data_IF_090596560636
#
_entry.id   IF_090596560636
#
_cell.length_a   1.000
_cell.length_b   1.000
_cell.length_c   1.000
_cell.angle_alpha   90.00
_cell.angle_beta   90.00
_cell.angle_gamma   90.00
#
_symmetry.space_group_name_H-M   'P 1'
#
loop_
_entity.id
_entity.type
_entity.pdbx_description
1 polymer ?
#
# COMPACT_ATOMS: atom_id res chain seq x y z
N UNK A 1 -7.70 -26.48 56.53
CA UNK A 1 -7.59 -25.67 55.76
C UNK A 1 -9.44 -25.20 55.57
N UNK A 2 -9.21 -24.22 56.47
CA UNK A 2 -11.11 -23.53 56.24
C UNK A 2 -11.15 -23.30 55.12
N UNK A 3 -11.99 -23.03 54.22
CA UNK A 3 -12.85 -22.83 53.06
C UNK A 3 -13.63 -21.32 53.38
N UNK A 4 -12.96 -20.62 52.52
CA UNK A 4 -13.45 -19.02 52.79
C UNK A 4 -14.93 -18.94 51.92
N UNK A 5 -16.03 -19.15 52.10
CA UNK A 5 -16.90 -18.96 51.25
C UNK A 5 -17.14 -17.74 51.31
N UNK A 6 -17.21 -17.13 50.00
CA UNK A 6 -17.29 -16.29 49.40
C UNK A 6 -19.25 -15.24 49.02
N UNK A 7 -19.76 -15.11 50.25
CA UNK A 7 -21.03 -14.62 49.94
C UNK A 7 -21.26 -13.71 48.54
N UNK A 8 -22.38 -14.33 47.64
CA UNK A 8 -22.23 -13.30 46.46
C UNK A 8 -23.03 -12.44 46.77
N UNK A 9 -22.54 -10.99 46.55
CA UNK A 9 -22.82 -9.35 46.61
C UNK A 9 -23.82 -9.32 46.12
N UNK A 10 -25.04 -9.24 46.49
CA UNK A 10 -26.23 -9.18 46.29
C UNK A 10 -26.60 -7.41 46.29
N UNK A 11 -26.87 -6.91 45.10
CA UNK A 11 -27.03 -5.36 44.80
C UNK A 11 -28.43 -4.73 45.41
N UNK A 12 -28.30 -3.80 45.73
CA UNK A 12 -29.26 -3.43 46.87
C UNK A 12 -30.30 -3.07 45.28
N UNK A 13 -32.16 -3.10 45.76
CA UNK A 13 -32.95 -2.50 44.58
C UNK A 13 -32.51 -1.27 44.46
N UNK A 14 -32.37 0.02 44.82
CA UNK A 14 -31.98 1.32 45.03
C UNK A 14 -30.41 1.01 43.90
N UNK A 15 -29.72 0.13 44.11
CA UNK A 15 -28.07 0.75 43.15
C UNK A 15 -28.59 0.24 41.79
N UNK A 16 -29.12 -1.26 41.53
CA UNK A 16 -30.23 -1.17 40.37
C UNK A 16 -30.95 -0.51 39.58
N UNK A 17 -31.91 0.25 39.99
CA UNK A 17 -32.70 1.13 39.59
C UNK A 17 -31.89 2.37 39.28
N UNK A 18 -30.92 3.19 40.24
CA UNK A 18 -30.22 4.29 39.60
C UNK A 18 -29.15 3.41 38.56
N UNK A 19 -28.62 2.39 37.96
CA UNK A 19 -28.01 1.86 36.65
C UNK A 19 -29.06 1.91 35.74
N UNK A 20 -30.36 1.57 35.98
CA UNK A 20 -31.39 1.41 34.62
C UNK A 20 -31.65 2.82 34.38
N UNK A 21 -32.32 3.70 35.13
CA UNK A 21 -31.95 5.57 34.94
C UNK A 21 -31.23 5.95 34.13
N UNK A 22 -30.05 5.49 34.87
CA UNK A 22 -28.49 6.07 34.31
C UNK A 22 -28.63 5.81 32.62
N UNK A 23 -28.77 4.68 32.01
CA UNK A 23 -28.44 3.60 31.35
C UNK A 23 -29.71 4.01 30.31
N UNK A 24 -31.30 4.45 30.41
CA UNK A 24 -31.59 5.18 30.48
C UNK A 24 -31.22 6.82 29.75
N UNK A 25 -31.00 7.13 30.51
CA UNK A 25 -30.88 8.53 30.11
C UNK A 25 -29.45 8.85 29.14
N UNK A 26 -28.74 7.69 29.21
CA UNK A 26 -27.68 8.03 28.58
C UNK A 26 -28.36 7.64 26.88
N UNK A 27 -29.28 6.53 26.99
CA UNK A 27 -29.90 6.29 25.74
C UNK A 27 -30.70 7.31 25.32
N UNK A 28 -31.14 7.75 26.04
CA UNK A 28 -31.98 9.21 25.52
C UNK A 28 -31.26 10.63 25.21
N UNK A 29 -30.23 11.01 25.84
CA UNK A 29 -29.17 11.93 25.50
C UNK A 29 -28.51 11.43 23.71
N UNK A 30 -28.44 10.34 23.82
CA UNK A 30 -27.72 9.50 22.44
C UNK A 30 -28.69 9.64 21.44
N UNK A 31 -29.96 10.15 22.18
CA UNK A 31 -31.03 9.88 20.81
C UNK A 31 -31.28 11.24 20.56
N UNK A 32 -31.44 12.35 21.82
CA UNK A 32 -31.27 13.63 21.29
C UNK A 32 -29.76 14.54 20.28
N UNK A 33 -28.51 13.69 20.81
CA UNK A 33 -27.56 14.12 20.00
C UNK A 33 -27.11 13.28 18.67
N UNK A 34 -28.50 12.41 18.21
CA UNK A 34 -27.98 11.80 16.74
C UNK A 34 -28.53 13.22 15.49
N UNK A 35 -27.52 13.54 14.65
CA UNK A 35 -28.26 14.50 14.20
C UNK A 35 -29.61 13.77 13.40
N UNK A 36 -30.39 14.35 12.98
CA UNK A 36 -31.51 14.38 12.05
C UNK A 36 -31.04 13.46 10.70
N UNK A 37 -31.70 12.08 10.23
CA UNK A 37 -31.69 10.95 9.61
C UNK A 37 -31.16 11.49 8.18
N UNK A 38 -31.98 12.70 7.79
CA UNK A 38 -31.49 13.74 6.55
C UNK A 38 -30.34 14.04 6.92
N UNK A 39 -29.57 14.71 7.78
CA UNK A 39 -28.53 15.33 7.99
C UNK A 39 -27.17 14.70 7.74
N UNK A 40 -27.20 13.35 8.38
CA UNK A 40 -26.47 12.22 8.15
C UNK A 40 -26.51 11.79 6.66
N UNK A 41 -27.51 11.62 5.76
CA UNK A 41 -27.53 11.40 4.60
C UNK A 41 -26.78 12.80 3.59
N UNK A 42 -27.13 13.64 3.70
CA UNK A 42 -26.16 14.98 3.32
C UNK A 42 -24.62 14.56 3.53
N UNK A 43 -24.72 14.87 5.01
CA UNK A 43 -22.85 14.63 4.94
C UNK A 43 -22.57 13.66 4.28
N UNK A 44 -23.09 12.66 4.13
CA UNK A 44 -22.51 11.61 3.46
C UNK A 44 -22.58 11.47 1.92
N UNK A 45 -23.74 12.14 1.07
CA UNK A 45 -23.51 12.19 0.36
C UNK A 45 -22.47 13.57 -0.14
N UNK A 46 -22.38 14.02 0.55
CA UNK A 46 -21.20 15.60 0.15
C UNK A 46 -19.68 14.68 0.42
N UNK A 47 -19.27 14.06 1.90
CA UNK A 47 -18.36 13.09 1.56
C UNK A 47 -17.89 12.23 0.44
N UNK A 48 -18.93 11.66 -0.27
CA UNK A 48 -18.72 10.58 -1.46
C UNK A 48 -18.42 11.60 -2.40
N UNK A 49 -18.82 12.77 -2.74
CA UNK A 49 -19.01 13.73 -3.68
C UNK A 49 -17.52 14.14 -3.47
N UNK A 50 -16.88 14.70 -2.10
CA UNK A 50 -15.89 15.45 -2.12
C UNK A 50 -14.65 14.12 -2.21
N UNK A 51 -14.82 12.73 -2.01
CA UNK A 51 -13.86 11.83 -1.98
C UNK A 51 -13.79 11.09 -3.46
N UNK A 52 -14.70 11.37 -3.73
CA UNK A 52 -15.36 10.48 -5.35
C UNK A 52 -15.28 8.95 -4.95
N UNK A 53 -16.11 8.40 -4.14
CA UNK A 53 -15.71 7.51 -3.43
C UNK A 53 -17.05 6.47 -4.16
N UNK A 54 -17.01 4.86 -4.39
CA UNK A 54 -17.23 4.16 -5.04
C UNK A 54 -19.53 4.67 -4.22
N UNK A 55 -20.57 4.39 -5.35
CA UNK A 55 -21.96 4.61 -4.44
C UNK A 55 -22.13 3.45 -3.43
N UNK A 56 -21.56 2.37 -3.80
CA UNK A 56 -21.79 0.69 -2.68
C UNK A 56 -20.46 0.73 -1.36
N UNK A 57 -20.18 1.96 -1.32
CA UNK A 57 -19.48 2.07 0.53
C UNK A 57 -20.21 2.52 1.44
N UNK A 58 -19.71 1.37 2.33
CA UNK A 58 -19.33 1.45 3.85
C UNK A 58 -19.06 2.31 4.58
N UNK A 59 -19.49 3.77 4.85
CA UNK A 59 -18.70 4.21 5.95
C UNK A 59 -18.71 3.83 7.11
N UNK A 60 -17.27 4.14 7.57
CA UNK A 60 -17.14 4.00 8.73
C UNK A 60 -16.22 5.31 9.85
N UNK A 61 -16.57 6.01 10.57
CA UNK A 61 -15.89 7.21 11.49
C UNK A 61 -14.94 6.61 12.61
N UNK A 62 -13.75 6.63 12.89
CA UNK A 62 -12.98 6.57 13.60
C UNK A 62 -12.95 7.53 14.65
N UNK A 63 -12.23 7.44 15.72
CA UNK A 63 -11.95 8.33 16.84
C UNK A 63 -10.26 8.02 16.74
N UNK A 64 -9.88 8.96 16.70
CA UNK A 64 -8.66 8.94 17.13
C UNK A 64 -8.03 8.65 18.18
N UNK A 65 -6.96 7.10 19.27
CA UNK A 65 -6.88 6.60 20.43
C UNK A 65 -7.56 5.90 21.21
N UNK A 66 -8.83 5.53 19.79
CA UNK A 66 -10.19 4.68 20.45
C UNK A 66 -9.28 3.29 20.70
N UNK A 67 -10.19 2.63 21.58
CA UNK A 67 -9.71 1.50 22.51
C UNK A 67 -10.55 0.13 21.59
N UNK A 68 -11.21 0.68 21.14
CA UNK A 68 -12.19 -0.72 20.16
C UNK A 68 -11.88 -1.31 18.89
N UNK A 69 -11.22 -2.41 18.86
CA UNK A 69 -10.57 -3.09 17.65
C UNK A 69 -12.07 -3.12 16.81
N UNK A 70 -11.64 -2.55 15.37
CA UNK A 70 -12.64 -2.92 14.33
C UNK A 70 -11.45 -3.46 13.56
N UNK A 71 -12.20 -4.93 13.05
CA UNK A 71 -12.09 -5.68 11.86
C UNK A 71 -12.68 -5.06 10.16
N UNK A 72 -12.23 -5.12 9.78
CA UNK A 72 -12.40 -5.11 8.33
C UNK A 72 -12.22 -6.08 7.28
N UNK A 73 -13.03 -7.04 6.66
CA UNK A 73 -12.86 -8.37 6.34
C UNK A 73 -13.35 -8.72 5.11
N UNK A 74 -14.78 -7.32 4.49
CA UNK A 74 -15.05 -7.50 3.27
C UNK A 74 -15.88 -6.55 2.97
N UNK A 75 -16.07 -6.61 1.32
CA UNK A 75 -16.88 -5.24 0.40
C UNK A 75 -16.34 -4.08 0.18
N UNK A 76 -16.81 -2.65 0.51
CA UNK A 76 -16.12 -1.56 0.14
C UNK A 76 -15.99 -0.64 1.35
N UNK A 77 -15.29 -0.40 1.87
CA UNK A 77 -14.95 0.15 3.65
C UNK A 77 -14.25 1.43 2.94
N UNK A 78 -14.80 2.92 3.25
CA UNK A 78 -14.02 3.85 3.51
C UNK A 78 -14.07 4.28 5.14
N UNK A 79 -12.79 4.37 5.43
CA UNK A 79 -12.06 4.32 7.12
C UNK A 79 -11.92 6.21 7.12
N UNK A 80 -13.03 6.87 7.56
CA UNK A 80 -12.51 8.56 7.95
C UNK A 80 -12.40 9.25 9.61
N UNK A 81 -11.71 9.78 10.03
CA UNK A 81 -11.29 10.17 11.16
C UNK A 81 -12.66 10.97 11.69
N UNK A 82 -13.36 10.45 13.28
CA UNK A 82 -14.46 11.40 13.33
C UNK A 82 -14.59 12.76 13.80
N UNK A 83 -13.55 13.11 13.71
CA UNK A 83 -13.23 14.97 14.44
C UNK A 83 -13.52 15.40 13.13
N UNK A 84 -12.31 15.33 12.01
CA UNK A 84 -11.90 15.88 11.08
C UNK A 84 -12.75 15.68 9.78
N UNK A 85 -13.10 13.87 9.67
CA UNK A 85 -13.62 13.62 8.59
C UNK A 85 -12.23 12.95 7.30
N UNK A 86 -11.30 13.44 7.99
CA UNK A 86 -10.58 13.21 6.74
C UNK A 86 -10.51 11.61 6.00
N UNK A 87 -10.04 11.12 5.30
CA UNK A 87 -9.91 9.93 4.63
C UNK A 87 -8.70 9.12 5.55
N UNK A 88 -9.12 8.05 5.82
CA UNK A 88 -7.88 7.44 6.07
C UNK A 88 -7.01 6.23 5.75
N UNK A 89 -8.09 5.29 5.15
CA UNK A 89 -8.18 4.10 4.32
C UNK A 89 -9.03 3.82 3.70
N UNK A 90 -9.28 3.06 2.73
CA UNK A 90 -10.20 2.66 2.17
C UNK A 90 -9.92 1.45 1.18
N UNK A 91 -10.97 0.06 1.82
CA UNK A 91 -10.20 -1.67 1.41
C UNK A 91 -11.41 -1.54 0.66
N UNK A 92 -10.87 -2.36 -0.07
CA UNK A 92 -12.16 -3.29 -1.20
C UNK A 92 -11.77 -4.76 -1.51
N UNK A 93 -12.07 -5.56 -0.87
CA UNK A 93 -12.50 -6.70 -1.21
C UNK A 93 -13.06 -7.44 -2.60
N UNK A 94 -11.96 -7.54 -3.84
CA UNK A 94 -12.66 -8.12 -4.79
C UNK A 94 -12.62 -9.79 -4.75
N UNK A 95 -13.84 -10.17 -4.85
CA UNK A 95 -13.66 -11.35 -4.82
C UNK A 95 -13.40 -12.34 -5.89
N UNK A 96 -12.85 -13.47 -6.57
CA UNK A 96 -13.06 -13.79 -7.84
C UNK A 96 -14.75 -14.48 -8.35
N UNK A 97 -15.33 -13.66 -9.21
CA UNK A 97 -16.82 -14.66 -9.08
C UNK A 97 -17.01 -14.52 -11.47
N UNK A 98 -17.65 -15.49 -11.40
CA UNK A 98 -18.13 -15.42 -12.84
C UNK A 98 -18.21 -14.32 -13.86
N UNK A 99 -18.65 -13.38 -12.82
CA UNK A 99 -19.24 -12.35 -13.70
C UNK A 99 -17.88 -11.40 -13.79
N UNK A 100 -16.74 -11.75 -13.39
CA UNK A 100 -15.62 -10.65 -13.05
C UNK A 100 -14.36 -11.27 -13.29
N UNK A 101 -14.55 -12.44 -14.38
CA UNK A 101 -13.58 -13.13 -15.00
C UNK A 101 -12.45 -12.11 -15.97
N UNK A 102 -12.76 -11.46 -16.62
CA UNK A 102 -12.06 -10.36 -17.36
C UNK A 102 -11.34 -9.58 -16.08
N UNK A 103 -11.73 -8.59 -15.38
CA UNK A 103 -11.16 -8.36 -14.17
C UNK A 103 -10.03 -9.03 -14.09
N UNK A 104 -10.30 -10.43 -13.08
CA UNK A 104 -9.31 -11.32 -12.21
C UNK A 104 -8.20 -11.45 -14.12
N UNK A 105 -8.36 -11.79 -15.31
CA UNK A 105 -7.33 -11.76 -16.20
C UNK A 105 -6.23 -10.26 -16.05
N UNK A 106 -7.22 -9.54 -16.01
CA UNK A 106 -6.15 -7.83 -15.69
C UNK A 106 -5.12 -8.12 -14.60
N UNK A 107 -5.47 -8.40 -13.36
CA UNK A 107 -4.82 -8.23 -11.84
C UNK A 107 -4.05 -9.60 -11.96
N UNK A 108 -4.10 -10.34 -12.95
CA UNK A 108 -3.25 -11.27 -12.55
C UNK A 108 -2.02 -11.49 -13.96
N UNK A 109 -2.14 -10.76 -14.99
CA UNK A 109 -1.05 -10.18 -15.60
C UNK A 109 -0.74 -8.83 -14.91
N UNK A 110 -1.07 -7.93 -14.50
CA UNK A 110 -0.75 -7.04 -13.82
C UNK A 110 0.18 -7.14 -12.81
N UNK A 111 -0.52 -8.08 -12.03
CA UNK A 111 0.61 -8.68 -10.29
C UNK A 111 1.55 -9.45 -10.91
N UNK A 112 1.48 -10.19 -11.82
CA UNK A 112 2.69 -11.30 -11.97
C UNK A 112 3.89 -10.51 -12.82
N UNK A 113 3.35 -9.78 -13.80
CA UNK A 113 4.44 -8.55 -14.34
C UNK A 113 4.73 -7.85 -13.09
N UNK A 114 4.27 -7.31 -12.44
CA UNK A 114 5.07 -6.34 -11.41
C UNK A 114 5.78 -7.11 -10.38
N UNK A 115 4.92 -8.42 -10.12
CA UNK A 115 5.83 -9.51 -9.01
C UNK A 115 7.22 -9.60 -9.66
N UNK A 116 7.52 -10.22 -11.08
CA UNK A 116 8.50 -10.49 -11.78
C UNK A 116 9.69 -9.37 -12.31
N UNK A 117 9.03 -8.29 -12.94
CA UNK A 117 9.64 -6.77 -12.97
C UNK A 117 10.49 -6.24 -11.61
N UNK A 118 9.92 -6.26 -10.35
CA UNK A 118 10.54 -5.77 -9.24
C UNK A 118 11.51 -7.22 -8.60
N UNK A 119 11.36 -8.20 -8.67
CA UNK A 119 11.86 -9.45 -8.79
C UNK A 119 13.30 -9.11 -9.35
N UNK A 120 13.63 -8.53 -10.06
CA UNK A 120 14.40 -8.76 -11.43
C UNK A 120 15.35 -7.43 -10.74
N UNK A 121 14.84 -6.46 -9.90
CA UNK A 121 15.69 -5.24 -9.54
C UNK A 121 16.08 -6.04 -7.77
N UNK A 122 17.47 -5.58 -7.62
CA UNK A 122 17.75 -4.98 -6.19
C UNK A 122 16.65 -5.46 -4.88
N UNK A 123 17.27 -6.24 -3.85
CA UNK A 123 16.17 -6.30 -2.54
C UNK A 123 16.73 -5.26 -1.97
N UNK A 124 15.42 -4.50 -1.44
CA UNK A 124 15.44 -3.18 -0.01
C UNK A 124 15.92 -3.56 1.01
N UNK A 125 17.17 -3.22 1.01
CA UNK A 125 17.92 -3.39 2.25
C UNK A 125 17.31 -2.47 3.32
N UNK A 126 16.78 -1.05 3.00
CA UNK A 126 16.83 -0.05 3.65
C UNK A 126 15.39 0.53 4.52
N UNK A 127 14.44 -0.89 4.01
CA UNK A 127 13.69 -0.76 5.02
C UNK A 127 13.55 -0.79 6.50
N UNK A 128 13.46 0.42 7.37
CA UNK A 128 13.68 0.80 8.78
C UNK A 128 12.45 0.28 9.36
N UNK A 129 11.48 0.28 8.67
CA UNK A 129 10.12 -0.47 9.91
C UNK A 129 10.04 -2.72 9.44
N UNK A 130 11.03 -2.86 8.85
CA UNK A 130 10.87 -4.24 8.65
C UNK A 130 11.85 -5.06 9.80
N UNK A 131 11.55 -5.23 11.35
CA UNK A 131 12.10 -6.09 11.85
C UNK A 131 12.79 -7.22 11.80
N UNK A 132 14.34 -7.56 12.24
CA UNK A 132 14.84 -8.62 12.05
C UNK A 132 14.01 -9.32 13.32
N UNK A 133 13.73 -10.77 13.23
CA UNK A 133 13.58 -11.75 14.23
C UNK A 133 15.12 -12.56 14.33
N UNK A 134 15.03 -12.54 15.80
CA UNK A 134 16.07 -12.37 16.79
C UNK A 134 16.42 -14.24 16.39
N UNK A 135 15.66 -14.92 16.44
CA UNK A 135 15.47 -16.09 16.27
C UNK A 135 16.05 -16.80 14.91
N UNK A 136 16.21 -15.79 14.27
CA UNK A 136 16.65 -16.91 12.98
C UNK A 136 17.61 -15.80 12.11
N UNK A 137 18.19 -14.41 12.50
CA UNK A 137 18.82 -13.33 11.90
C UNK A 137 18.18 -12.51 10.78
N UNK A 138 17.13 -13.24 10.18
CA UNK A 138 16.11 -13.21 8.76
C UNK A 138 15.16 -11.63 9.19
N UNK A 139 15.20 -10.65 8.21
CA UNK A 139 14.08 -9.74 8.10
C UNK A 139 12.45 -10.94 7.56
N UNK A 140 11.27 -10.39 8.68
CA UNK A 140 10.68 -11.14 8.06
C UNK A 140 10.13 -10.55 6.24
N UNK A 141 9.66 -10.54 5.51
CA UNK A 141 9.17 -10.49 4.18
C UNK A 141 10.62 -10.46 2.93
N UNK A 142 10.43 -10.42 1.33
CA UNK A 142 11.48 -9.70 1.00
C UNK A 142 10.76 -8.96 0.40
N UNK A 143 11.44 -7.55 0.47
CA UNK A 143 10.70 -6.16 -0.67
C UNK A 143 12.02 -5.59 -1.42
N UNK A 144 11.40 -5.81 -2.78
CA UNK A 144 11.74 -5.36 -4.06
C UNK A 144 10.84 -3.71 -4.25
N UNK A 145 11.34 -3.24 -5.24
CA UNK A 145 11.28 -1.82 -5.88
C UNK A 145 11.37 -1.69 -6.97
N UNK A 146 10.72 -1.57 -8.02
CA UNK A 146 10.32 -0.73 -9.45
C UNK A 146 10.61 0.67 -9.18
N UNK A 147 10.46 0.54 -10.88
CA UNK A 147 10.34 2.54 -11.03
C UNK A 147 11.60 3.54 -10.74
N UNK A 148 11.62 4.83 -10.24
CA UNK A 148 12.89 5.69 -9.78
C UNK A 148 12.67 5.63 -8.14
N UNK A 149 14.27 6.28 -8.10
CA UNK A 149 14.44 6.15 -6.66
C UNK A 149 15.29 7.53 -6.32
N UNK A 150 15.74 8.01 -5.63
CA UNK A 150 16.42 8.86 -5.01
C UNK A 150 17.76 8.52 -5.13
N UNK A 151 18.97 9.23 -6.02
CA UNK A 151 20.19 8.96 -5.73
C UNK A 151 20.76 8.89 -4.76
N UNK A 152 21.73 8.41 -3.98
CA UNK A 152 22.44 8.43 -3.46
C UNK A 152 24.12 9.07 -3.52
N UNK A 153 24.19 8.88 -4.30
CA UNK A 153 25.22 9.66 -5.23
C UNK A 153 25.84 11.48 -5.43
N UNK A 154 27.17 11.63 -5.22
CA UNK A 154 26.78 13.05 -5.41
C UNK A 154 26.49 13.97 -6.56
N UNK A 155 26.69 13.04 -7.71
CA UNK A 155 26.14 13.73 -9.04
C UNK A 155 24.83 13.05 -9.51
N UNK A 156 24.83 12.00 -9.02
CA UNK A 156 23.27 11.38 -10.11
C UNK A 156 22.27 11.72 -8.25
N UNK A 157 21.55 12.08 -8.84
CA UNK A 157 20.08 12.35 -7.51
C UNK A 157 19.24 11.96 -7.67
N UNK A 158 18.56 11.11 -8.57
CA UNK A 158 17.45 10.35 -8.96
C UNK A 158 17.87 8.89 -10.01
N UNK A 159 17.40 8.02 -9.98
CA UNK A 159 17.40 7.16 -11.22
C UNK A 159 16.28 5.73 -11.16
N UNK A 160 16.47 5.05 -11.99
CA UNK A 160 15.69 3.90 -12.10
C UNK A 160 16.60 2.64 -10.32
N UNK A 161 15.33 1.99 -10.08
CA UNK A 161 15.95 1.12 -9.22
C UNK A 161 16.69 0.04 -10.15
N UNK A 162 18.17 -0.28 -9.74
CA UNK A 162 19.15 -1.09 -10.57
C UNK A 162 18.77 -2.89 -10.47
N UNK A 163 19.06 -3.76 -11.55
CA UNK A 163 19.34 -4.82 -11.52
C UNK A 163 19.84 -5.14 -10.68
N UNK A 164 19.69 -6.51 -9.81
CA UNK A 164 20.12 -7.51 -8.98
C UNK A 164 21.47 -8.31 -9.99
N UNK A 165 22.04 -8.67 -9.15
CA UNK A 165 23.63 -9.76 -9.38
C UNK A 165 22.83 -10.82 -10.92
N UNK A 166 21.93 -11.40 -10.40
CA UNK A 166 21.48 -12.68 -11.05
C UNK A 166 21.10 -12.00 -12.58
N UNK A 167 19.97 -11.10 -12.30
CA UNK A 167 19.31 -10.30 -13.66
C UNK A 167 20.83 -9.68 -14.42
N UNK A 168 21.53 -9.00 -13.72
CA UNK A 168 22.69 -8.27 -14.97
C UNK A 168 23.41 -8.85 -15.22
N UNK A 169 23.79 -10.29 -14.54
CA UNK A 169 24.53 -11.49 -14.81
C UNK A 169 24.22 -12.34 -16.21
N UNK A 170 22.66 -12.39 -16.66
CA UNK A 170 22.69 -12.70 -17.96
C UNK A 170 21.57 -12.13 -19.05
N UNK A 171 21.95 -12.04 -20.22
CA UNK A 171 21.40 -11.05 -20.93
C UNK A 171 19.93 -11.12 -21.14
N UNK A 172 19.41 -12.74 -21.12
CA UNK A 172 18.39 -13.01 -21.58
C UNK A 172 17.44 -12.71 -20.54
N UNK A 173 17.94 -12.72 -19.05
CA UNK A 173 17.16 -11.78 -18.08
C UNK A 173 16.96 -10.87 -17.89
N UNK A 174 17.77 -9.92 -18.51
CA UNK A 174 18.04 -8.47 -18.54
C UNK A 174 16.26 -8.24 -19.72
N UNK A 175 16.62 -9.03 -20.80
CA UNK A 175 15.84 -8.81 -22.37
C UNK A 175 14.37 -9.22 -21.77
N UNK A 176 14.06 -10.25 -20.91
CA UNK A 176 12.91 -10.65 -20.33
C UNK A 176 12.51 -9.43 -19.53
N UNK A 177 12.81 -8.94 -18.89
CA UNK A 177 12.84 -7.68 -17.86
C UNK A 177 12.49 -6.66 -18.70
N UNK A 178 12.77 -6.30 -19.88
CA UNK A 178 12.77 -5.13 -20.74
C UNK A 178 11.70 -5.37 -21.69
N UNK A 179 11.01 -6.48 -21.86
CA UNK A 179 9.97 -6.80 -22.04
C UNK A 179 9.03 -6.42 -21.33
N UNK A 180 8.98 -6.68 -20.02
CA UNK A 180 8.05 -6.92 -18.58
C UNK A 180 7.78 -5.40 -19.08
N UNK A 181 9.14 -4.51 -18.93
CA UNK A 181 8.99 -3.13 -18.82
C UNK A 181 8.03 -2.57 -19.95
N UNK A 182 8.40 -3.18 -21.17
CA UNK A 182 7.19 -2.25 -22.14
C UNK A 182 5.91 -2.69 -21.92
N UNK A 183 5.60 -3.14 -20.95
CA UNK A 183 4.09 -3.77 -20.95
C UNK A 183 3.52 -2.89 -19.42
N UNK A 184 4.46 -2.20 -18.75
CA UNK A 184 4.05 -1.28 -17.51
C UNK A 184 3.57 0.03 -17.96
N UNK A 185 3.27 0.35 -19.07
CA UNK A 185 2.41 1.56 -19.01
C UNK A 185 1.07 0.86 -18.99
N UNK A 186 0.66 -0.13 -19.85
CA UNK A 186 -0.68 -0.48 -20.02
C UNK A 186 -0.95 -0.78 -18.32
N UNK A 187 -0.47 -1.41 -17.78
CA UNK A 187 -0.50 -1.83 -16.57
C UNK A 187 -0.85 -0.58 -15.50
N UNK A 188 0.27 0.17 -15.72
CA UNK A 188 0.38 1.84 -14.72
C UNK A 188 -1.29 2.31 -15.14
N UNK A 189 -2.05 2.22 -16.34
CA UNK A 189 -3.34 2.33 -16.29
C UNK A 189 -4.12 1.97 -15.81
N UNK A 190 -4.48 0.40 -15.47
CA UNK A 190 -5.25 -0.17 -14.79
C UNK A 190 -4.88 0.04 -13.12
N UNK A 191 -3.59 0.27 -12.88
CA UNK A 191 -3.86 0.53 -11.18
C UNK A 191 -4.33 2.09 -11.00
N UNK A 192 -3.78 3.11 -12.24
CA UNK A 192 -4.73 4.06 -12.25
C UNK A 192 -6.22 4.13 -12.13
N UNK A 193 -6.69 3.48 -12.96
CA UNK A 193 -8.07 3.45 -12.60
C UNK A 193 -8.55 2.44 -11.64
N UNK A 194 -8.08 1.30 -10.65
CA UNK A 194 -8.24 0.76 -10.13
C UNK A 194 -8.16 1.69 -8.35
N UNK A 195 -7.12 3.29 -8.48
CA UNK A 195 -6.70 3.49 -7.27
C UNK A 195 -7.97 4.77 -7.50
N UNK A 196 -8.19 4.82 -8.60
CA UNK A 196 -8.90 6.48 -8.62
C UNK A 196 -10.41 5.75 -8.87
N UNK A 197 -10.76 4.56 -8.86
CA UNK A 197 -11.71 3.69 -8.33
C UNK A 197 -12.52 3.58 -6.84
N UNK A 198 -11.21 3.68 -5.99
CA UNK A 198 -11.65 3.68 -4.53
C UNK A 198 -11.28 5.35 -3.77
N UNK A 199 -11.20 5.91 -4.49
CA UNK A 199 -11.65 7.56 -4.25
C UNK A 199 -10.46 8.53 -5.02
N UNK A 200 -11.16 9.01 -5.98
CA UNK A 200 -10.78 10.01 -7.17
C UNK A 200 -9.60 11.11 -6.52
N UNK A 201 -10.48 11.77 -5.07
CA UNK A 201 -9.66 12.81 -4.66
C UNK A 201 -8.41 12.12 -4.19
N UNK A 202 -8.03 11.00 -3.64
CA UNK A 202 -6.60 10.55 -3.39
C UNK A 202 -5.34 10.08 -4.67
N UNK A 203 -6.19 9.96 -5.35
CA UNK A 203 -5.72 9.38 -6.72
C UNK A 203 -5.44 10.92 -7.27
N UNK A 204 -6.37 11.94 -7.54
CA UNK A 204 -5.40 13.80 -8.19
C UNK A 204 -4.93 14.06 -6.90
N UNK A 205 -4.75 13.96 -5.93
CA UNK A 205 -3.89 14.81 -4.67
C UNK A 205 -2.71 13.85 -5.22
N UNK A 206 -2.65 12.86 -5.23
CA UNK A 206 -1.20 12.60 -5.60
C UNK A 206 -0.50 12.63 -7.11
N UNK A 207 -1.25 12.58 -8.01
CA UNK A 207 -1.26 13.01 -9.56
C UNK A 207 -0.55 14.88 -10.09
N UNK A 208 -1.46 15.57 -9.03
CA UNK A 208 -1.55 16.86 -9.29
C UNK A 208 0.26 17.03 -8.15
N UNK A 209 0.23 16.27 -7.21
CA UNK A 209 1.95 16.39 -6.99
C UNK A 209 2.36 16.13 -7.85
N UNK A 210 2.42 14.76 -8.64
CA UNK A 210 3.80 14.06 -9.35
C UNK A 210 3.72 14.99 -10.49
N UNK A 211 2.40 16.02 -11.24
CA UNK A 211 2.93 16.58 -12.41
C UNK A 211 3.13 17.94 -11.86
N UNK A 212 2.98 18.66 -10.42
CA UNK A 212 3.28 19.65 -10.24
C UNK A 212 4.94 19.42 -9.81
N UNK A 213 5.36 18.88 -9.82
CA UNK A 213 6.94 18.51 -9.01
C UNK A 213 7.91 17.84 -10.07
N UNK A 214 6.93 17.18 -11.08
CA UNK A 214 7.33 16.23 -12.36
C UNK A 214 8.54 15.13 -11.99
N UNK A 215 8.05 14.42 -11.48
CA UNK A 215 8.31 12.85 -10.99
C UNK A 215 7.38 12.24 -12.46
N UNK A 216 8.75 11.18 -12.50
CA UNK A 216 8.71 9.90 -13.41
C UNK A 216 7.23 9.49 -13.08
N UNK A 217 7.04 9.01 -14.10
CA UNK A 217 5.97 7.11 -13.83
C UNK A 217 7.07 6.21 -13.17
N UNK A 218 6.69 5.14 -12.13
CA UNK A 218 7.09 4.53 -12.14
C UNK A 218 6.99 3.00 -12.77
N UNK A 219 6.11 3.32 -14.34
CA UNK A 219 6.23 2.58 -15.35
C UNK A 219 6.90 2.79 -16.38
N UNK A 220 7.51 4.17 -16.08
CA UNK A 220 8.24 4.74 -17.19
C UNK A 220 9.48 4.51 -17.44
N UNK A 221 10.19 4.24 -19.01
CA UNK A 221 11.43 3.84 -18.95
C UNK A 221 12.56 5.10 -18.71
N UNK A 222 11.94 6.38 -19.17
CA UNK A 222 12.82 7.67 -19.11
C UNK A 222 12.51 8.20 -18.04
N UNK A 223 13.66 8.79 -17.44
CA UNK A 223 13.13 10.01 -16.09
C UNK A 223 12.52 10.97 -16.48
N UNK A 224 12.53 11.77 -17.89
CA UNK A 224 12.00 12.69 -18.65
C UNK A 224 10.58 12.91 -19.25
N UNK A 225 10.96 11.64 -19.66
CA UNK A 225 9.30 10.82 -20.63
C UNK A 225 8.17 9.92 -19.87
N UNK A 226 7.22 10.53 -19.37
CA UNK A 226 6.21 9.42 -18.86
C UNK A 226 5.62 9.00 -20.45
N UNK A 227 5.66 7.74 -19.54
CA UNK A 227 4.85 7.08 -21.01
C UNK A 227 2.81 7.52 -21.03
N UNK A 228 2.97 7.29 -19.84
CA UNK A 228 1.12 8.17 -19.44
C UNK A 228 0.96 9.39 -19.08
N UNK A 229 -0.07 10.09 -19.41
CA UNK A 229 -0.52 11.27 -19.10
C UNK A 229 -1.00 11.43 -17.39
N UNK A 230 -1.18 10.63 -17.00
CA UNK A 230 -1.41 10.77 -15.28
C UNK A 230 -0.97 10.05 -14.68
N UNK A 231 0.70 10.54 -14.30
CA UNK A 231 1.32 9.67 -13.09
C UNK A 231 0.84 10.22 -12.19
N UNK A 232 0.80 8.99 -11.10
CA UNK A 232 0.14 9.54 -9.17
C UNK A 232 1.25 8.34 -8.25
N UNK A 233 2.34 7.49 -9.08
CA UNK A 233 3.48 7.36 -8.10
C UNK A 233 5.06 7.41 -8.93
N UNK A 234 6.15 7.67 -8.20
CA UNK A 234 7.40 7.61 -8.81
C UNK A 234 7.73 5.99 -8.79
N UNK A 235 7.83 4.94 -7.15
CA UNK A 235 7.79 3.78 -7.42
C UNK A 235 6.94 3.20 -7.11
N UNK A 236 6.80 1.68 -7.33
CA UNK A 236 5.78 0.69 -6.84
C UNK A 236 6.89 -0.54 -5.73
N UNK A 237 6.81 -0.71 -4.51
CA UNK A 237 7.29 -1.40 -4.01
C UNK A 237 6.75 -2.41 -3.48
N UNK A 238 7.24 -4.00 -3.77
CA UNK A 238 6.60 -5.16 -3.74
C UNK A 238 7.29 -6.17 -2.69
N UNK A 239 6.29 -6.53 -1.94
CA UNK A 239 6.88 -7.48 -0.85
C UNK A 239 6.12 -8.37 -1.13
N UNK A 240 6.77 -9.68 -0.90
CA UNK A 240 6.34 -11.30 -0.66
C UNK A 240 7.35 -11.86 0.56
N UNK A 241 6.47 -13.67 0.61
CA UNK A 241 6.92 -13.80 1.39
C UNK A 241 6.20 -13.88 3.14
N UNK A 242 6.73 -13.91 4.00
CA UNK A 242 5.64 -13.44 5.29
C UNK A 242 5.89 -11.69 5.53
N UNK A 243 4.43 -10.87 5.91
CA UNK A 243 4.72 -9.60 5.76
C UNK A 243 4.72 -9.39 7.38
N UNK A 244 5.61 -8.14 7.54
CA UNK A 244 5.68 -8.17 9.29
C UNK A 244 6.55 -6.39 9.06
N UNK A 245 5.80 -5.37 8.94
CA UNK A 245 6.53 -4.28 9.05
C UNK A 245 5.84 -3.83 10.95
N UNK A 246 6.85 -3.37 11.23
CA UNK A 246 6.96 -2.46 12.66
C UNK A 246 6.10 -0.92 12.57
N UNK A 247 5.37 -0.66 13.55
CA UNK A 247 4.61 0.47 13.50
C UNK A 247 5.39 1.61 13.44
N UNK A 248 4.95 2.00 12.29
CA UNK A 248 5.78 3.70 11.44
C UNK A 248 4.83 4.58 10.61
N UNK A 249 4.70 5.24 10.38
CA UNK A 249 4.45 6.36 9.03
C UNK A 249 5.68 6.05 7.77
N UNK A 250 5.25 6.06 6.62
CA UNK A 250 6.10 6.34 5.95
C UNK A 250 6.28 7.52 5.04
N UNK A 251 7.33 7.60 4.97
CA UNK A 251 8.24 9.07 4.70
C UNK A 251 7.99 9.06 3.12
N UNK A 252 7.18 9.79 2.94
CA UNK A 252 6.44 10.09 1.17
C UNK A 252 5.87 11.29 1.45
N UNK A 253 5.90 11.83 -0.20
CA UNK A 253 5.36 13.39 0.05
C UNK A 253 4.10 13.27 -0.42
N UNK A 254 3.81 12.17 -1.30
CA UNK A 254 2.34 11.65 -1.25
C UNK A 254 1.65 11.61 -0.21
N UNK A 255 0.28 12.20 0.11
CA UNK A 255 -0.43 12.14 1.08
C UNK A 255 -1.09 10.67 0.87
N UNK A 256 -1.39 9.70 0.55
CA UNK A 256 -1.55 8.54 0.20
C UNK A 256 -0.91 7.63 -0.74
N UNK A 257 -0.80 6.52 -0.28
CA UNK A 257 -0.38 5.38 -0.73
C UNK A 257 -1.51 4.34 -1.28
N UNK A 258 -1.04 3.71 -2.81
CA UNK A 258 -2.35 2.55 -3.11
C UNK A 258 -1.52 1.37 -3.65
N UNK A 259 -2.18 -0.04 -3.18
CA UNK A 259 -1.78 -0.99 -3.18
C UNK A 259 -2.64 -2.40 -3.45
N UNK A 260 -1.60 -3.52 -4.15
CA UNK A 260 -2.82 -4.71 -3.69
C UNK A 260 -2.10 -5.74 -3.15
N UNK A 261 -2.92 -6.22 -2.60
CA UNK A 261 -2.75 -7.74 -2.02
C UNK A 261 -3.55 -8.67 -1.97
N UNK A 262 -2.90 -9.89 -2.24
CA UNK A 262 -3.17 -11.51 -2.64
C UNK A 262 -2.54 -12.32 -2.13
N UNK A 263 -2.80 -13.41 -2.62
CA UNK A 263 -1.98 -14.56 -3.15
C UNK A 263 -1.50 -15.38 -4.41
N UNK A 264 -0.71 -15.67 -4.70
CA UNK A 264 -0.15 -15.78 -5.62
C UNK A 264 0.75 -17.22 -5.74
N UNK A 265 0.85 -17.89 -7.08
CA UNK A 265 1.98 -19.10 -7.01
C UNK A 265 3.18 -17.88 -6.79
N UNK A 266 4.00 -18.69 -6.55
CA UNK A 266 5.40 -17.80 -6.00
C UNK A 266 6.09 -18.28 -7.46
N UNK A 267 6.30 -19.24 -8.09
CA UNK A 267 7.00 -19.29 -9.36
C UNK A 267 6.68 -18.37 -10.54
N UNK A 268 5.21 -18.65 -10.47
CA UNK A 268 4.53 -17.84 -11.82
C UNK A 268 4.13 -16.77 -11.55
N UNK A 269 3.93 -15.89 -10.19
CA UNK A 269 3.33 -14.78 -10.11
C UNK A 269 1.89 -14.59 -10.18
N UNK A 270 1.65 -15.95 -10.97
CA UNK A 270 0.02 -15.47 -10.93
C UNK A 270 -1.09 -15.59 -9.66
N UNK A 271 -2.51 -15.48 -9.36
CA UNK A 271 -3.41 -15.31 -8.72
C UNK A 271 -3.30 -16.81 -8.67
N UNK A 272 -3.55 -17.03 -7.15
CA UNK A 272 -3.93 -18.24 -6.41
C UNK A 272 -4.93 -18.22 -5.68
N UNK A 273 -6.16 -19.27 -5.70
CA UNK A 273 -7.62 -18.68 -5.19
C UNK A 273 -7.12 -20.78 -4.38
N UNK A 274 -8.05 -20.30 -3.08
CA UNK A 274 -7.98 -21.58 -2.02
C UNK A 274 -9.25 -22.05 -2.29
N UNK A 275 -10.25 -21.48 -2.74
CA UNK A 275 -11.43 -22.12 -3.44
C UNK A 275 -11.33 -22.96 -4.65
N UNK A 276 -10.46 -22.33 -5.67
CA UNK A 276 -10.46 -22.92 -6.73
C UNK A 276 -9.84 -23.59 -7.48
N UNK A 277 -8.47 -23.19 -7.01
CA UNK A 277 -7.16 -24.09 -7.41
C UNK A 277 -7.19 -25.01 -6.04
N UNK A 278 -6.03 -26.39 -6.41
CA UNK A 278 -5.82 -27.59 -5.92
C UNK A 278 -4.80 -27.08 -4.71
N UNK A 279 -4.74 -27.25 -3.54
CA UNK A 279 -4.08 -26.51 -2.45
C UNK A 279 -2.77 -27.23 -2.10
N UNK A 280 -1.58 -25.76 -2.77
CA UNK A 280 -0.72 -26.22 -2.57
C UNK A 280 0.29 -25.42 -1.34
N UNK A 281 -0.71 -25.28 -0.17
CA UNK A 281 -0.24 -24.35 0.61
C UNK A 281 -0.52 -22.75 0.87
N UNK A 282 -0.78 -22.04 2.00
CA UNK A 282 -0.87 -21.00 1.92
C UNK A 282 0.12 -20.11 3.18
N UNK A 283 -0.23 -18.38 2.95
CA UNK A 283 0.29 -17.50 4.10
C UNK A 283 -0.72 -17.16 4.59
N UNK A 284 -0.78 -17.26 6.13
CA UNK A 284 -2.13 -17.04 6.87
C UNK A 284 -1.47 -16.11 7.66
N UNK A 285 -2.27 -15.41 8.71
CA UNK A 285 -1.78 -14.09 9.40
C UNK A 285 -1.20 -12.75 8.94
N UNK A 286 -1.45 -12.47 7.57
CA UNK A 286 -1.41 -11.35 7.02
C UNK A 286 -2.61 -10.53 7.06
N UNK A 287 -2.01 -9.22 7.59
CA UNK A 287 -3.00 -8.03 8.59
C UNK A 287 -2.76 -6.28 8.13
N UNK A 288 -3.19 -5.63 7.98
CA UNK A 288 -2.71 -4.49 7.86
C UNK A 288 -3.42 -3.36 8.76
N UNK A 289 -2.76 -2.77 10.16
CA UNK A 289 -3.15 -1.86 11.19
C UNK A 289 -3.02 -0.63 11.03
N UNK A 290 -3.92 0.54 11.13
CA UNK A 290 -4.20 1.78 11.16
C UNK A 290 -4.48 2.10 13.07
N UNK A 291 -2.87 1.79 13.66
CA UNK A 291 -2.75 1.88 14.65
C UNK A 291 -3.44 2.63 15.64
N UNK A 292 -3.42 4.11 15.22
CA UNK A 292 -4.15 5.24 16.08
C UNK A 292 -5.50 5.35 16.04
N UNK A 293 -6.32 4.24 15.73
CA UNK A 293 -7.49 4.10 15.35
C UNK A 293 -8.17 2.63 15.31
N UNK A 294 -6.72 1.71 15.88
CA UNK A 294 -7.79 0.35 16.21
C UNK A 294 -8.18 -0.34 15.07
N UNK A 295 -7.99 0.09 13.65
CA UNK A 295 -8.80 -0.79 12.80
C UNK A 295 -7.64 -1.40 11.95
N UNK A 296 -8.53 -2.70 11.79
CA UNK A 296 -7.41 -3.56 11.19
C UNK A 296 -8.21 -4.26 9.77
N UNK A 297 -7.60 -4.05 8.99
CA UNK A 297 -7.83 -4.74 7.47
C UNK A 297 -7.31 -6.28 7.56
N UNK A 298 -8.26 -7.24 7.10
CA UNK A 298 -8.06 -8.56 7.09
C UNK A 298 -7.89 -9.13 5.98
N UNK A 299 -6.52 -9.29 5.20
CA UNK A 299 -6.16 -9.89 3.57
C UNK A 299 -6.42 -11.30 3.75
N UNK A 300 -6.97 -12.10 4.87
CA UNK A 300 -7.47 -13.36 5.08
C UNK A 300 -8.13 -13.73 4.43
N UNK A 301 -9.55 -12.68 5.01
CA UNK A 301 -10.72 -13.14 4.46
C UNK A 301 -11.16 -12.68 3.04
N UNK A 302 -10.04 -12.33 2.18
CA UNK A 302 -10.53 -12.16 0.92
C UNK A 302 -9.76 -13.69 -0.44
N UNK A 303 -10.22 -14.51 -0.72
CA UNK A 303 -10.15 -14.95 -1.44
C UNK A 303 -9.56 -14.62 -3.27
N UNK A 304 -9.16 -13.50 -3.07
CA UNK A 304 -9.02 -12.42 -4.38
C UNK A 304 -7.98 -11.64 -4.43
N UNK A 305 -7.99 -10.07 -4.75
CA UNK A 305 -7.28 -9.13 -4.29
C UNK A 305 -8.16 -8.15 -3.81
N UNK A 306 -7.17 -7.42 -2.70
CA UNK A 306 -7.78 -6.55 -1.64
C UNK A 306 -7.12 -5.06 -2.67
N UNK A 307 -7.86 -4.46 -2.79
CA UNK A 307 -7.34 -3.11 -3.10
C UNK A 307 -7.49 -1.98 -1.95
N UNK A 308 -6.37 -1.74 -1.84
CA UNK A 308 -6.14 -0.61 -0.56
C UNK A 308 -5.79 0.73 -0.91
N UNK A 309 -5.88 1.91 0.05
CA UNK A 309 -5.28 3.03 -0.02
C UNK A 309 -5.45 3.57 1.26
N UNK A 310 -4.48 3.89 1.85
CA UNK A 310 -4.02 4.60 3.19
C UNK A 310 -3.35 5.68 3.08
N UNK A 311 -3.97 6.87 4.33
CA UNK A 311 -3.20 7.87 4.34
C UNK A 311 -1.67 7.47 4.60
N UNK A 312 -0.48 7.56 4.03
CA UNK A 312 0.51 7.37 4.52
C UNK A 312 1.26 8.34 5.68
N UNK A 313 1.33 9.35 6.31
CA UNK A 313 1.71 9.84 7.38
C UNK A 313 0.83 9.38 8.45
N UNK A 314 -0.20 8.23 8.31
CA UNK A 314 -0.82 7.87 9.32
C UNK A 314 -0.18 6.43 10.02
N UNK A 315 0.45 6.56 11.26
CA UNK A 315 0.71 5.21 12.24
C UNK A 315 0.28 4.23 11.75
N UNK A 316 0.80 2.94 10.86
CA UNK A 316 -0.01 1.87 10.57
C UNK A 316 1.30 0.67 10.59
N UNK A 317 1.09 -0.44 10.81
CA UNK A 317 2.21 -2.10 10.53
C UNK A 317 1.06 -2.86 10.16
N UNK A 318 2.00 -3.73 10.05
CA UNK A 318 1.63 -5.49 9.16
C UNK A 318 1.83 -6.55 10.34
N UNK A 319 0.84 -6.92 10.48
CA UNK A 319 0.80 -8.09 11.25
C UNK A 319 2.36 -9.31 10.98
N UNK A 320 2.76 -10.24 11.58
CA UNK A 320 3.35 -11.05 10.98
C UNK A 320 2.55 -12.39 10.52
N UNK A 321 3.00 -12.83 9.30
CA UNK A 321 2.27 -13.66 8.56
C UNK A 321 3.36 -15.13 8.81
N UNK A 322 2.37 -16.08 8.47
CA UNK A 322 3.22 -18.03 8.38
C UNK A 322 3.13 -18.56 7.08
N UNK A 323 4.45 -19.07 6.60
CA UNK A 323 3.95 -19.74 5.44
C UNK A 323 3.74 -21.10 5.60
N UNK A 324 2.85 -22.16 5.15
CA UNK A 324 2.16 -23.19 5.37
C UNK A 324 2.61 -24.15 3.77
N UNK A 325 3.33 -25.52 4.04
CA UNK A 325 2.91 -25.85 2.75
C UNK A 325 1.54 -26.83 2.04
N UNK A 326 1.58 -27.32 1.03
CA UNK A 326 0.33 -28.48 0.86
C UNK A 326 0.30 -29.57 1.91
N UNK A 327 0.68 -29.75 2.53
CA UNK A 327 0.35 -30.89 3.57
C UNK A 327 0.25 -29.90 5.47
N UNK A 328 -0.47 -28.74 5.04
CA UNK A 328 -0.23 -27.59 6.30
C UNK A 328 0.74 -27.34 6.98
N UNK A 329 1.47 -28.06 6.83
CA UNK A 329 3.18 -28.13 7.73
C UNK A 329 3.66 -26.39 7.70
N UNK A 330 4.38 -25.78 8.78
CA UNK A 330 4.84 -24.04 8.55
C UNK A 330 6.16 -24.80 7.89
N UNK A 331 6.42 -24.04 7.08
CA UNK A 331 7.48 -23.82 6.42
C UNK A 331 8.27 -22.21 6.58
N UNK A 332 9.17 -22.68 6.61
CA UNK A 332 10.28 -21.73 5.98
C UNK A 332 9.46 -20.90 4.49
N UNK A 333 9.62 -19.59 4.11
CA UNK A 333 8.59 -18.60 3.56
C UNK A 333 9.22 -19.27 1.66
N UNK A 334 10.63 -19.29 2.00
CA UNK A 334 11.07 -19.56 0.62
C UNK A 334 11.13 -21.29 0.05
N UNK A 335 10.29 -22.30 0.99
CA UNK A 335 9.86 -23.66 0.63
C UNK A 335 8.45 -23.68 0.16
N UNK A 336 7.32 -22.48 0.42
CA UNK A 336 5.97 -22.79 0.18
C UNK A 336 6.14 -22.26 -1.61
N UNK A 337 5.03 -23.25 -1.83
CA UNK A 337 4.70 -22.95 -3.47
C UNK A 337 4.08 -21.65 -3.65
N UNK A 338 3.12 -21.31 -2.37
CA UNK A 338 2.15 -19.99 -2.40
C UNK A 338 2.57 -19.23 -1.13
N UNK A 339 2.84 -17.85 -1.68
CA UNK A 339 2.90 -16.55 -1.24
C UNK A 339 1.98 -15.57 -0.85
N UNK A 340 2.49 -14.93 -0.16
CA UNK A 340 1.10 -13.47 0.09
C UNK A 340 2.05 -12.74 -1.05
N UNK A 341 1.35 -11.58 -1.84
CA UNK A 341 2.00 -10.23 -2.49
C UNK A 341 1.24 -9.33 -1.97
N UNK A 342 2.11 -8.30 -1.63
CA UNK A 342 1.65 -7.34 -1.38
C UNK A 342 2.48 -5.62 -2.19
N UNK A 343 1.92 -4.83 -3.08
CA UNK A 343 2.65 -3.70 -3.51
C UNK A 343 1.87 -2.16 -3.22
N UNK A 344 2.28 -1.24 -3.35
CA UNK A 344 2.98 0.40 -2.56
C UNK A 344 3.23 0.76 -3.61
N UNK A 345 1.83 1.71 -4.34
CA UNK A 345 2.63 3.39 -5.11
C UNK A 345 2.70 4.32 -4.26
N UNK A 346 3.91 5.06 -4.48
CA UNK A 346 4.17 5.96 -3.63
C UNK A 346 5.17 6.57 -4.43
N UNK A 347 4.99 8.44 -4.21
CA UNK A 347 5.98 9.22 -4.05
C UNK A 347 7.07 9.55 -3.00
N UNK A 348 8.07 9.30 -2.92
CA UNK A 348 9.03 9.31 -2.04
C UNK A 348 9.63 10.71 -1.74
N UNK A 349 9.47 11.19 -0.59
CA UNK A 349 9.94 12.52 -0.06
C UNK A 349 11.40 13.06 -0.73
N UNK A 350 12.43 11.74 -0.48
CA UNK A 350 13.77 12.37 -0.96
C UNK A 350 13.61 12.43 -2.31
N UNK A 351 13.12 12.17 -2.95
CA UNK A 351 13.15 11.70 -4.42
C UNK A 351 12.60 13.38 -5.11
N UNK A 352 11.50 13.63 -4.31
CA UNK A 352 11.13 15.27 -4.59
C UNK A 352 11.99 16.35 -4.53
N UNK A 353 12.79 16.13 -3.11
CA UNK A 353 13.54 16.67 -2.94
C UNK A 353 14.65 17.01 -3.77
N UNK A 354 15.11 15.91 -4.64
CA UNK A 354 16.17 15.86 -5.06
C UNK A 354 16.03 16.56 -6.30
N UNK A 355 14.57 16.58 -6.74
CA UNK A 355 14.16 17.04 -8.16
C UNK A 355 13.66 18.71 -8.04
N UNK A 356 13.62 18.65 -6.82
CA UNK A 356 13.39 20.74 -6.09
C UNK A 356 14.98 21.33 -6.41
N UNK A 357 15.82 20.40 -5.35
CA UNK A 357 17.59 20.40 -5.62
C UNK A 357 18.16 21.24 -6.95
N UNK A 358 17.45 19.92 -8.25
CA UNK A 358 18.01 20.11 -9.56
C UNK A 358 17.90 21.27 -10.27
N UNK A 359 15.87 21.39 -9.90
CA UNK A 359 15.19 22.64 -10.76
C UNK A 359 15.81 23.98 -10.57
N UNK A 360 15.99 24.18 -8.80
CA UNK A 360 16.81 25.40 -8.19
C UNK A 360 18.29 25.78 -8.94
N UNK A 361 18.83 24.71 -8.67
CA UNK A 361 20.30 24.68 -9.64
C UNK A 361 20.39 25.49 -11.51
N UNK A 362 18.94 24.61 -11.84
CA UNK A 362 18.79 25.21 -13.18
C UNK A 362 18.46 26.38 -13.13
N UNK A 363 17.69 26.65 -12.66
CA UNK A 363 17.07 28.21 -12.57
C UNK A 363 18.07 29.21 -12.51
N UNK A 364 19.17 29.37 -11.69
CA UNK A 364 20.54 29.70 -11.62
C UNK A 364 21.57 29.73 -12.27
N UNK A 365 21.70 28.79 -13.16
CA UNK A 365 22.81 28.28 -14.08
C UNK A 365 22.63 29.15 -15.56
N UNK A 366 23.81 29.96 -16.27
CA UNK A 366 24.03 30.63 -17.22
C UNK A 366 24.35 29.20 -18.80
N UNK A 367 24.04 29.62 -19.35
CA UNK A 367 24.17 28.75 -20.77
C UNK A 367 24.92 28.18 -20.68
N UNK A 368 26.38 28.81 -20.92
CA UNK A 368 27.71 27.93 -20.84
C UNK A 368 27.63 26.99 -19.91
N UNK A 369 27.48 27.34 -18.43
CA UNK A 369 27.49 26.08 -17.60
C UNK A 369 26.12 24.98 -17.77
N UNK A 370 25.02 25.56 -18.43
CA UNK A 370 24.15 24.62 -19.55
C UNK A 370 25.09 23.41 -19.86
N UNK A 371 25.86 24.22 -20.84
CA UNK A 371 26.65 22.96 -21.97
C UNK A 371 27.43 22.27 -21.81
N UNK A 372 28.59 22.80 -20.81
CA UNK A 372 29.12 21.75 -20.10
C UNK A 372 28.93 20.34 -18.76
N UNK A 373 27.73 20.83 -18.70
CA UNK A 373 26.74 20.04 -17.89
C UNK A 373 26.29 18.86 -18.62
N UNK A 374 25.58 19.22 -20.02
CA UNK A 374 25.52 17.99 -20.85
C UNK A 374 26.92 16.81 -21.64
N UNK A 375 27.90 17.98 -21.86
CA UNK A 375 29.27 17.19 -21.77
C UNK A 375 29.72 16.68 -20.78
N UNK A 376 29.38 16.50 -19.50
CA UNK A 376 30.15 15.68 -18.55
C UNK A 376 29.16 14.11 -18.34
N UNK A 377 27.38 14.47 -18.68
CA UNK A 377 26.85 13.41 -18.25
C UNK A 377 27.07 12.41 -19.78
N UNK A 378 27.54 13.24 -20.88
CA UNK A 378 27.83 12.11 -22.12
C UNK A 378 29.05 11.40 -21.92
N UNK A 379 30.15 12.35 -21.43
CA UNK A 379 31.53 11.73 -21.12
C UNK A 379 31.17 10.85 -19.74
N UNK A 380 30.32 10.35 -18.38
CA UNK A 380 30.20 9.85 -17.63
C UNK A 380 29.26 8.52 -18.43
N UNK A 381 28.78 8.59 -19.30
CA UNK A 381 28.13 7.72 -19.88
C UNK A 381 26.34 7.54 -18.98
N UNK A 382 26.41 8.62 -18.78
CA UNK A 382 25.19 8.85 -17.82
C UNK A 382 24.02 8.97 -18.67
N UNK A 383 23.28 7.92 -19.33
CA UNK A 383 22.02 7.82 -20.09
C UNK A 383 21.03 8.86 -19.66
N UNK A 384 20.03 8.97 -20.30
CA UNK A 384 18.78 10.27 -19.63
C UNK A 384 17.73 9.30 -18.62
N UNK A 385 18.06 8.43 -18.12
CA UNK A 385 17.77 7.80 -16.47
C UNK A 385 18.00 8.19 -15.40
N UNK A 386 18.71 9.18 -15.42
CA UNK A 386 18.96 10.10 -14.01
C UNK A 386 19.28 11.25 -14.38
N UNK A 387 18.77 12.05 -12.79
CA UNK A 387 18.92 13.69 -13.10
C UNK A 387 20.14 14.06 -12.82
N UNK A 388 20.92 14.55 -13.45
CA UNK A 388 22.56 14.69 -13.48
C UNK A 388 22.65 16.03 -12.66
N UNK A 389 23.48 16.36 -12.20
CA UNK A 389 24.33 17.75 -11.77
C UNK A 389 25.30 18.43 -12.37
N UNK A 390 25.26 19.67 -12.57
CA UNK A 390 26.80 19.98 -13.20
C UNK A 390 27.73 19.66 -12.05
#
# INVERSE_FOLDING_TARGET
MEEVVKKPKHKSPSTIRCRKAHSLRQKLERKKNRPAINQRSVKLAQLTELYGLPPETKFLFFKKGQTTPTRIHFGTVVCLDEDTSELLLVARFVERTPTNLALFERYNHAISTVYHHAKARGIVKTNGAAKKVKAHLRKYGKMHAAGFRPGYDHIAKAGPYAFNATTSGQLWRMQEDLERQGNLPAIEDFYAERFAGLSSYAFNSNAELASRVGVPSWAGESFYVSPNAQVFASNIAVTYDEFYNAKHTDLDESKYTFGFFTRINRHTGKLYSLRNDPFQGDSNGSQFFLDNYNVTVDFDACDGVVEMLWASQTDHHTSNSKTFNKNNVRVIPARGSITRFGCACQINKRLVERIQEVNNMRGDLCDDSRKKLVRLAEKKGIDDFALVFP
#
